data_IF_265543363852
#
_entry.id   IF_265543363852
#
_cell.length_a   1.000
_cell.length_b   1.000
_cell.length_c   1.000
_cell.angle_alpha   90.00
_cell.angle_beta   90.00
_cell.angle_gamma   90.00
#
_symmetry.space_group_name_H-M   'P 1'
#
loop_
_entity.id
_entity.type
_entity.pdbx_description
1 polymer ?
#
# COMPACT_ATOMS: atom_id res chain seq x y z
N UNK A 1 -21.88 -3.44 14.56
CA UNK A 1 -21.47 -3.15 15.34
C UNK A 1 -19.68 -3.77 15.88
N UNK A 2 -18.52 -2.96 15.62
CA UNK A 2 -17.40 -3.20 15.33
C UNK A 2 -16.63 -3.41 16.46
N UNK A 3 -16.41 -4.79 16.98
CA UNK A 3 -15.52 -5.04 18.41
C UNK A 3 -14.26 -4.49 18.84
N UNK A 4 -14.04 -4.40 20.05
CA UNK A 4 -12.91 -3.50 20.64
C UNK A 4 -11.53 -4.34 20.40
N UNK A 5 -11.22 -5.40 19.63
CA UNK A 5 -10.46 -6.53 19.32
C UNK A 5 -9.77 -6.32 18.04
N UNK A 6 -11.16 -6.04 17.46
CA UNK A 6 -10.88 -5.74 15.81
C UNK A 6 -10.22 -3.75 15.94
N UNK A 7 -10.85 -3.62 16.57
CA UNK A 7 -10.43 -1.96 16.41
C UNK A 7 -8.61 -1.96 16.97
N UNK A 8 -8.53 -2.75 18.05
CA UNK A 8 -7.19 -2.90 18.66
C UNK A 8 -6.37 -3.52 17.59
N UNK A 9 -6.92 -4.33 16.77
CA UNK A 9 -5.76 -5.39 15.69
C UNK A 9 -5.54 -4.01 14.36
N UNK A 10 -6.98 -3.26 13.76
CA UNK A 10 -6.68 -2.37 13.07
C UNK A 10 -5.79 -1.16 13.24
N UNK A 11 -5.95 -0.81 13.80
CA UNK A 11 -5.23 0.14 15.05
C UNK A 11 -3.51 -0.12 15.26
N UNK A 12 -3.24 -1.42 15.63
CA UNK A 12 -2.15 -1.74 15.45
C UNK A 12 -0.90 -2.37 14.33
N UNK A 13 -1.87 -2.20 13.05
CA UNK A 13 -1.17 -1.39 12.03
C UNK A 13 -0.50 -0.43 11.76
N UNK A 14 -1.26 0.20 11.99
CA UNK A 14 0.06 1.40 12.08
C UNK A 14 1.78 1.69 12.42
N UNK A 15 1.93 0.85 13.26
CA UNK A 15 3.10 0.72 13.57
C UNK A 15 3.81 -0.54 12.57
N UNK A 16 5.18 -0.22 11.97
CA UNK A 16 5.69 -0.78 11.03
C UNK A 16 6.11 -2.42 11.48
N UNK A 17 6.42 -2.82 12.70
CA UNK A 17 6.59 -3.78 13.37
C UNK A 17 5.50 -4.35 13.11
N UNK A 18 4.41 -4.62 13.12
CA UNK A 18 2.85 -4.95 13.57
C UNK A 18 2.58 -5.17 11.90
N UNK A 19 2.48 -4.47 11.48
CA UNK A 19 2.51 -4.40 9.56
C UNK A 19 3.60 -5.94 9.44
N UNK A 20 4.46 -5.84 9.44
CA UNK A 20 5.97 -7.11 8.86
C UNK A 20 5.44 -8.20 9.61
N UNK A 21 5.05 -7.97 11.01
CA UNK A 21 4.68 -9.27 11.52
C UNK A 21 3.48 -10.10 11.23
N UNK A 22 2.43 -9.36 11.00
CA UNK A 22 1.27 -10.06 10.50
C UNK A 22 1.32 -9.94 8.39
N UNK A 23 2.04 -9.47 7.74
CA UNK A 23 2.04 -9.20 6.11
C UNK A 23 1.12 -8.78 5.84
N UNK A 24 0.18 -7.79 6.83
CA UNK A 24 -0.46 -7.03 6.58
C UNK A 24 -0.36 -4.96 6.62
N UNK A 25 -1.40 -4.53 5.72
CA UNK A 25 -1.34 -3.18 5.85
C UNK A 25 -3.09 -2.61 5.55
N UNK A 26 -2.76 -1.38 5.85
CA UNK A 26 -4.46 -0.86 5.99
C UNK A 26 -4.31 0.15 4.54
N UNK A 27 -5.05 0.01 3.74
CA UNK A 27 -5.82 1.10 2.87
C UNK A 27 -6.99 1.92 3.66
N UNK A 28 -7.43 3.02 3.41
CA UNK A 28 -9.05 3.60 3.36
C UNK A 28 -9.02 4.74 2.30
N UNK A 29 -10.56 5.20 2.12
CA UNK A 29 -11.45 5.38 1.53
C UNK A 29 -11.34 4.48 -0.24
N UNK A 30 -12.47 5.21 -0.54
CA UNK A 30 -13.13 4.20 -1.96
C UNK A 30 -11.70 4.32 -2.80
N UNK A 31 -11.33 5.50 -3.57
CA UNK A 31 -10.30 4.90 -4.70
C UNK A 31 -9.11 4.24 -4.51
N UNK A 32 -8.43 4.49 -3.31
CA UNK A 32 -7.71 3.80 -2.85
C UNK A 32 -7.94 1.85 -2.77
N UNK A 33 -8.85 1.67 -1.70
CA UNK A 33 -9.63 0.67 -1.62
C UNK A 33 -10.52 -0.30 -2.95
N UNK A 34 -11.11 0.50 -3.69
CA UNK A 34 -11.18 -0.04 -5.15
C UNK A 34 -10.17 -0.51 -5.54
N UNK A 35 -9.16 -0.03 -6.08
CA UNK A 35 -7.93 0.25 -6.90
C UNK A 35 -7.34 -1.38 -6.80
N UNK A 36 -7.39 -1.36 -5.16
CA UNK A 36 -7.24 -2.50 -4.44
C UNK A 36 -7.21 -3.77 -5.11
N UNK A 37 -8.74 -3.69 -4.60
CA UNK A 37 -9.93 -4.77 -4.94
C UNK A 37 -9.73 -5.65 -6.21
N UNK A 38 -9.26 -4.90 -7.13
CA UNK A 38 -9.39 -5.18 -8.52
C UNK A 38 -8.12 -5.72 -8.61
N UNK A 39 -7.48 -6.00 -8.11
CA UNK A 39 -6.03 -7.35 -7.85
C UNK A 39 -5.82 -7.98 -7.22
N UNK A 40 -6.13 -7.60 -5.88
CA UNK A 40 -6.58 -8.67 -5.03
C UNK A 40 -7.53 -9.06 -4.13
N UNK A 41 -7.50 -9.75 -3.23
CA UNK A 41 -8.51 -9.98 -2.25
C UNK A 41 -8.26 -9.03 -1.18
N UNK A 42 -9.28 -8.11 -0.29
CA UNK A 42 -8.71 -8.02 1.16
C UNK A 42 -9.12 -9.45 2.33
N UNK A 43 -8.25 -8.99 3.13
CA UNK A 43 -8.39 -9.93 4.56
C UNK A 43 -9.64 -9.30 5.11
N UNK A 44 -10.12 -7.78 5.30
CA UNK A 44 -10.86 -7.24 6.49
C UNK A 44 -11.48 -6.16 5.42
N UNK A 45 -12.48 -5.97 5.26
CA UNK A 45 -13.73 -5.05 5.40
C UNK A 45 -14.18 -4.23 6.63
N UNK A 46 -14.04 -2.56 6.68
CA UNK A 46 -14.79 -2.03 7.51
C UNK A 46 -15.43 -0.99 6.72
N UNK A 47 -16.87 -0.94 6.61
CA UNK A 47 -17.12 -0.43 5.96
C UNK A 47 -18.57 0.60 5.98
N UNK A 48 -19.36 1.48 5.86
CA UNK A 48 -20.74 1.95 5.72
C UNK A 48 -21.60 1.13 4.54
N UNK A 49 -23.06 1.03 4.92
CA UNK A 49 -23.97 0.46 4.10
C UNK A 49 -23.83 0.80 2.91
N UNK A 50 -23.25 2.55 2.88
CA UNK A 50 -23.79 2.99 1.69
C UNK A 50 -22.61 2.24 0.37
N UNK A 51 -21.41 2.20 0.98
CA UNK A 51 -20.38 1.67 0.35
C UNK A 51 -19.83 0.62 0.24
N UNK A 52 -21.24 -0.56 0.94
CA UNK A 52 -21.30 -2.32 0.53
C UNK A 52 -22.48 -2.26 -0.55
N UNK A 53 -23.21 -1.49 -0.52
CA UNK A 53 -24.38 -1.09 -1.58
C UNK A 53 -24.24 -1.56 -3.07
N UNK A 54 -24.61 -3.01 -2.97
CA UNK A 54 -24.04 -3.36 -4.36
C UNK A 54 -23.16 -4.21 -5.02
N UNK A 55 -22.02 -4.24 -3.98
CA UNK A 55 -20.44 -4.73 -4.03
C UNK A 55 -20.34 -6.40 -3.45
N UNK A 56 -20.10 -7.34 -4.59
CA UNK A 56 -19.63 -8.44 -3.67
C UNK A 56 -18.11 -8.89 -4.04
N UNK A 57 -17.71 -9.70 -2.99
CA UNK A 57 -16.43 -9.34 -2.41
C UNK A 57 -15.99 -11.07 -2.17
N UNK A 58 -14.93 -11.69 -2.06
CA UNK A 58 -14.25 -13.29 -2.09
C UNK A 58 -14.41 -13.37 -1.06
N UNK A 59 -14.93 -14.90 -0.63
CA UNK A 59 -15.31 -15.90 0.16
C UNK A 59 -14.69 -15.91 1.62
N UNK A 60 -13.36 -15.35 1.27
CA UNK A 60 -12.68 -15.32 2.47
C UNK A 60 -12.73 -13.88 3.09
N UNK A 61 -12.96 -12.86 2.30
CA UNK A 61 -12.74 -11.19 2.96
C UNK A 61 -13.96 -11.27 3.93
N UNK A 62 -13.11 -10.91 5.25
CA UNK A 62 -14.82 -10.54 6.28
C UNK A 62 -14.68 -8.78 6.10
N UNK A 63 -16.49 -9.52 6.20
CA UNK A 63 -17.08 -7.99 6.18
C UNK A 63 -17.35 -7.50 7.34
N UNK A 64 -17.41 -5.98 7.65
CA UNK A 64 -18.07 -5.60 8.94
C UNK A 64 -18.98 -4.13 8.46
N UNK A 65 -20.27 -4.52 8.49
CA UNK A 65 -20.65 -2.99 8.30
C UNK A 65 -20.93 -2.22 9.90
N UNK A 66 -20.68 -0.97 9.73
CA UNK A 66 -20.45 0.07 10.70
C UNK A 66 -21.59 1.68 10.47
N UNK A 67 -21.42 2.26 11.24
CA UNK A 67 -22.06 3.76 11.10
C UNK A 67 -21.07 4.50 11.11
N UNK A 68 -20.71 5.92 10.52
CA UNK A 68 -19.52 6.55 9.91
C UNK A 68 -19.15 7.01 11.60
N UNK A 69 -19.87 6.80 12.88
CA UNK A 69 -18.90 6.97 14.34
C UNK A 69 -17.93 6.03 14.57
N UNK A 70 -18.55 4.49 14.04
CA UNK A 70 -17.49 3.56 14.47
C UNK A 70 -16.68 3.38 13.44
N UNK A 71 -16.42 4.01 12.57
CA UNK A 71 -15.66 4.05 11.17
C UNK A 71 -14.15 4.86 11.33
N UNK A 72 -14.88 5.95 12.37
CA UNK A 72 -14.03 6.93 12.79
C UNK A 72 -13.43 6.35 14.18
N UNK A 73 -13.35 5.16 14.63
CA UNK A 73 -12.43 4.76 15.60
C UNK A 73 -11.35 4.11 15.02
N UNK A 74 -11.71 3.47 13.98
CA UNK A 74 -10.64 2.77 13.26
C UNK A 74 -9.58 3.76 12.42
N UNK A 75 -10.30 4.42 12.03
CA UNK A 75 -9.56 5.12 10.80
C UNK A 75 -8.36 6.19 11.51
N UNK A 76 -7.30 5.92 10.51
CA UNK A 76 -6.04 7.12 10.68
C UNK A 76 -6.39 8.19 10.08
N UNK A 77 -7.58 8.81 9.38
CA UNK A 77 -7.82 9.99 8.36
C UNK A 77 -8.52 10.68 9.53
N UNK A 78 -8.30 12.11 9.66
CA UNK A 78 -9.47 13.06 10.57
C UNK A 78 -10.66 12.93 9.57
N UNK A 79 -10.63 12.66 8.58
CA UNK A 79 -12.40 12.59 8.01
C UNK A 79 -11.90 11.03 7.12
N UNK A 80 -13.04 9.90 7.49
CA UNK A 80 -13.13 8.81 7.57
C UNK A 80 -14.27 9.03 5.59
N UNK A 81 -13.50 8.27 4.66
CA UNK A 81 -14.38 8.01 3.60
C UNK A 81 -14.57 6.68 3.19
N UNK A 82 -15.98 6.44 4.35
CA UNK A 82 -16.96 5.06 4.04
C UNK A 82 -16.22 4.06 4.12
N UNK A 83 -15.39 3.74 3.55
CA UNK A 83 -14.47 2.37 3.81
C UNK A 83 -12.73 2.59 4.29
N UNK A 84 -12.53 1.26 5.07
CA UNK A 84 -11.26 1.13 5.42
C UNK A 84 -10.84 -0.42 5.06
N UNK A 85 -9.69 -1.05 4.69
CA UNK A 85 -9.95 -2.25 3.89
C UNK A 85 -8.23 -2.66 4.55
N UNK A 86 -8.61 -4.05 4.93
CA UNK A 86 -6.72 -4.72 5.05
C UNK A 86 -6.35 -5.80 4.39
N UNK A 87 -5.27 -5.06 3.53
CA UNK A 87 -5.02 -6.46 2.47
C UNK A 87 -3.08 -7.12 3.04
N UNK A 88 -3.41 -8.37 2.18
CA UNK A 88 -1.39 -8.35 2.15
C UNK A 88 -0.66 -7.78 1.66
N UNK A 89 0.57 -7.84 2.41
CA UNK A 89 1.73 -7.21 1.59
C UNK A 89 2.15 -7.99 0.61
N UNK A 90 2.51 -7.59 -0.20
CA UNK A 90 3.65 -7.97 -1.65
C UNK A 90 4.64 -9.35 -0.90
N UNK A 91 4.89 -10.33 -1.08
CA UNK A 91 5.87 -10.66 -0.61
C UNK A 91 7.54 -10.60 -1.33
N UNK A 92 7.86 -9.69 -0.85
CA UNK A 92 9.53 -10.04 -1.36
C UNK A 92 10.01 -10.56 -2.41
N UNK A 93 10.20 -10.56 -3.48
CA UNK A 93 10.56 -11.97 -4.44
C UNK A 93 12.27 -11.32 -4.52
N UNK A 94 13.20 -12.22 -4.99
CA UNK A 94 14.40 -11.79 -5.42
C UNK A 94 14.52 -10.50 -6.59
N UNK A 95 14.82 -9.77 -6.69
CA UNK A 95 15.11 -8.43 -7.34
C UNK A 95 15.15 -8.96 -8.84
N UNK A 96 13.95 -9.05 -9.86
CA UNK A 96 14.64 -9.29 -11.26
C UNK A 96 14.18 -7.96 -11.69
N UNK A 97 15.74 -7.07 -11.91
CA UNK A 97 15.48 -5.91 -12.85
C UNK A 97 15.08 -6.62 -13.90
N UNK A 98 13.81 -5.70 -14.62
CA UNK A 98 13.41 -5.90 -16.38
C UNK A 98 13.94 -4.73 -17.02
N UNK A 99 15.53 -5.14 -17.44
CA UNK A 99 16.22 -4.18 -18.14
C UNK A 99 15.62 -3.61 -19.51
N UNK A 100 14.15 -4.00 -20.10
CA UNK A 100 13.61 -3.67 -21.45
C UNK A 100 12.33 -2.46 -20.64
N UNK A 101 12.51 -2.25 -19.79
CA UNK A 101 11.32 -0.96 -18.89
C UNK A 101 12.25 0.13 -17.84
N UNK A 102 11.84 0.93 -18.37
CA UNK A 102 11.98 2.03 -17.05
C UNK A 102 11.56 1.78 -15.76
N UNK A 103 12.37 1.88 -14.50
CA UNK A 103 12.33 1.65 -13.57
C UNK A 103 13.45 2.99 -12.79
N UNK A 104 12.90 3.74 -11.27
CA UNK A 104 13.39 4.36 -10.51
C UNK A 104 14.31 3.59 -9.15
N UNK A 105 14.92 4.21 -9.12
CA UNK A 105 15.62 4.02 -7.72
C UNK A 105 15.77 5.41 -6.43
N UNK A 106 15.53 4.45 -5.43
CA UNK A 106 15.30 5.81 -4.33
C UNK A 106 15.78 5.57 -3.11
N UNK A 107 16.99 6.67 -2.86
CA UNK A 107 17.99 6.89 -2.00
C UNK A 107 17.41 7.25 -1.08
N UNK A 108 17.58 7.20 0.15
CA UNK A 108 16.81 7.98 1.31
C UNK A 108 15.75 8.71 1.39
N UNK A 109 14.58 8.45 0.63
CA UNK A 109 13.78 9.07 0.58
C UNK A 109 12.39 8.97 1.70
N UNK A 110 12.61 9.92 2.74
CA UNK A 110 11.89 9.62 3.84
C UNK A 110 10.65 10.07 4.25
N UNK A 111 10.36 11.25 3.52
CA UNK A 111 9.13 11.76 4.01
C UNK A 111 7.84 10.81 3.13
N UNK A 112 6.61 10.65 4.10
CA UNK A 112 5.60 9.33 3.36
C UNK A 112 5.30 10.13 2.25
N UNK A 113 4.75 11.72 2.13
CA UNK A 113 4.05 12.21 1.16
C UNK A 113 4.48 12.22 -0.17
N UNK A 114 6.19 12.55 -0.10
CA UNK A 114 7.42 12.63 -1.40
C UNK A 114 6.76 11.18 -1.66
N UNK A 115 7.17 9.78 -1.09
CA UNK A 115 7.27 8.59 -1.73
C UNK A 115 5.77 8.49 -2.06
N UNK A 116 4.89 8.57 -1.58
CA UNK A 116 3.53 8.53 -2.03
C UNK A 116 3.16 9.16 -3.61
N UNK A 117 3.86 10.87 -3.47
CA UNK A 117 3.90 10.86 -4.77
C UNK A 117 4.32 10.80 -5.75
N UNK A 118 5.74 10.20 -5.57
CA UNK A 118 6.56 9.89 -6.43
C UNK A 118 5.75 8.58 -7.08
N UNK A 119 4.92 7.90 -6.67
CA UNK A 119 4.67 6.35 -6.98
C UNK A 119 3.43 6.76 -7.73
N UNK A 120 2.56 7.72 -7.24
CA UNK A 120 1.40 8.53 -8.28
C UNK A 120 2.38 8.75 -9.63
N UNK A 121 2.96 9.21 -9.45
CA UNK A 121 3.92 9.92 -10.87
C UNK A 121 4.85 8.88 -11.18
N UNK A 122 5.18 7.35 -10.93
CA UNK A 122 5.78 6.67 -11.68
C UNK A 122 4.67 5.81 -12.54
N UNK A 123 3.27 5.71 -11.37
CA UNK A 123 2.55 5.13 -12.20
C UNK A 123 1.72 6.00 -13.63
N UNK A 124 1.38 7.38 -13.47
CA UNK A 124 1.34 8.27 -14.68
C UNK A 124 1.51 8.16 -15.52
N UNK A 125 3.21 8.07 -15.79
CA UNK A 125 4.34 7.73 -16.56
C UNK A 125 4.33 5.96 -17.02
N UNK A 126 3.57 4.89 -16.83
CA UNK A 126 3.72 3.41 -16.84
C UNK A 126 4.83 2.98 -16.37
N UNK A 127 5.54 3.22 -15.31
CA UNK A 127 6.67 3.31 -14.43
C UNK A 127 6.29 2.00 -13.30
N UNK A 128 6.25 0.67 -13.84
CA UNK A 128 6.11 -0.30 -12.78
C UNK A 128 6.92 -0.89 -11.87
N UNK A 129 7.63 -0.29 -11.53
CA UNK A 129 9.13 -0.47 -10.36
C UNK A 129 9.74 0.53 -9.93
N UNK A 130 9.87 0.32 -8.42
CA UNK A 130 10.88 1.58 -7.91
C UNK A 130 11.45 0.50 -6.98
N UNK A 131 12.67 1.08 -6.97
CA UNK A 131 13.51 0.62 -5.72
C UNK A 131 13.87 1.47 -4.75
N UNK A 132 13.84 0.88 -3.77
CA UNK A 132 14.03 2.26 -2.57
C UNK A 132 15.27 1.36 -1.34
N UNK A 133 16.31 2.00 -1.40
CA UNK A 133 17.03 2.14 0.27
C UNK A 133 16.44 1.39 1.34
N UNK A 134 17.25 0.87 1.92
CA UNK A 134 16.38 0.61 3.01
C UNK A 134 15.72 1.41 4.23
N UNK A 135 16.43 2.72 4.33
CA UNK A 135 16.48 3.77 4.75
C UNK A 135 14.87 4.73 4.11
N UNK A 136 14.41 4.35 3.23
CA UNK A 136 13.08 5.07 2.33
C UNK A 136 12.12 4.54 3.58
N UNK A 137 11.10 5.49 3.09
CA UNK A 137 9.78 5.55 4.19
C UNK A 137 9.20 3.95 3.65
N UNK A 138 8.55 3.81 4.48
CA UNK A 138 7.66 2.13 4.41
C UNK A 138 6.49 2.62 3.02
N UNK A 139 6.38 2.39 1.87
CA UNK A 139 5.56 2.04 1.00
C UNK A 139 3.93 1.73 1.91
N UNK A 140 4.15 0.71 2.97
CA UNK A 140 2.70 0.35 3.84
C UNK A 140 2.42 1.05 4.88
N UNK A 141 3.28 2.26 4.69
CA UNK A 141 2.71 2.82 6.25
C UNK A 141 1.39 3.82 5.82
N UNK A 142 0.71 4.22 6.43
CA UNK A 142 -0.95 4.58 5.89
C UNK A 142 -0.78 6.01 5.49
N UNK A 143 0.27 6.43 5.95
CA UNK A 143 0.00 7.69 5.42
C UNK A 143 0.88 7.97 3.76
N UNK A 144 1.93 6.86 3.42
CA UNK A 144 2.47 6.53 2.07
C UNK A 144 1.09 6.33 1.37
N UNK A 145 0.67 5.16 1.38
CA UNK A 145 -0.68 4.44 1.08
C UNK A 145 -1.85 5.60 1.03
N UNK A 146 -2.11 6.00 1.52
CA UNK A 146 -2.72 7.50 1.23
C UNK A 146 -2.33 8.47 0.12
N UNK A 147 -0.90 8.48 0.24
CA UNK A 147 -0.81 9.99 -0.59
C UNK A 147 -0.53 8.63 -1.93
N UNK A 148 -0.37 7.92 -2.17
CA UNK A 148 -0.48 7.39 -3.47
C UNK A 148 -1.62 7.46 -4.38
N UNK A 149 -2.93 7.54 -3.75
CA UNK A 149 -4.01 7.71 -4.11
C UNK A 149 -4.72 6.51 -4.62
N UNK A 150 -3.94 4.91 -4.75
CA UNK A 150 -4.41 4.10 -5.13
C UNK A 150 -3.25 3.74 -6.30
N UNK A 151 -2.54 4.42 -6.57
CA UNK A 151 -1.06 3.97 -7.47
C UNK A 151 -0.14 2.91 -6.95
N UNK A 152 -0.47 3.21 -5.61
CA UNK A 152 0.02 1.55 -4.64
C UNK A 152 -0.17 -0.11 -5.11
N UNK A 153 -1.69 0.40 -6.18
CA UNK A 153 -1.71 -1.04 -6.52
C UNK A 153 -1.41 -1.46 -7.68
N UNK A 154 -0.80 -0.73 -8.17
CA UNK A 154 -0.10 -0.76 -9.64
C UNK A 154 1.77 -1.33 -9.68
N UNK A 155 2.10 0.18 -9.18
CA UNK A 155 3.67 0.10 -9.14
C UNK A 155 3.91 -0.65 -7.72
N UNK A 156 5.26 -1.66 -8.37
CA UNK A 156 5.66 -2.20 -7.32
C UNK A 156 6.76 -1.85 -6.45
N UNK A 157 7.02 -1.46 -5.17
CA UNK A 157 7.67 -1.24 -4.33
C UNK A 157 8.62 -2.13 -3.79
N UNK A 158 10.17 -2.52 -3.89
CA UNK A 158 11.16 -2.86 -3.55
C UNK A 158 12.38 -2.49 -2.66
N UNK A 159 12.54 -2.90 -1.39
CA UNK A 159 13.76 -2.52 -0.81
C UNK A 159 14.82 -3.49 -0.35
N UNK A 160 16.01 -2.81 -0.59
CA UNK A 160 17.11 -3.08 -0.66
C UNK A 160 18.71 -2.81 -0.54
N UNK A 161 19.52 -3.31 -0.74
CA UNK A 161 21.29 -2.59 -1.42
C UNK A 161 21.01 -2.06 -2.80
N UNK A 162 20.47 -0.28 -2.94
CA UNK A 162 20.47 -0.07 -4.44
C UNK A 162 22.15 0.19 -4.94
N UNK A 163 23.30 -0.30 -4.04
CA UNK A 163 24.33 0.14 -4.86
C UNK A 163 25.17 -1.08 -5.20
N UNK A 164 24.48 -2.68 -4.50
CA UNK A 164 24.33 -3.72 -5.15
C UNK A 164 23.46 -4.29 -6.60
N UNK A 165 22.22 -3.73 -6.50
CA UNK A 165 21.44 -3.46 -7.37
C UNK A 165 22.33 -2.78 -8.61
N UNK A 166 22.91 -1.89 -8.58
CA UNK A 166 23.17 -1.15 -9.50
C UNK A 166 24.67 -1.59 -10.16
N UNK A 167 24.99 -2.37 -9.35
CA UNK A 167 26.37 -3.57 -9.80
C UNK A 167 25.96 -4.36 -10.33
N UNK A 168 24.97 -5.06 -10.13
CA UNK A 168 24.47 -6.14 -10.81
C UNK A 168 24.08 -6.22 -12.11
N UNK A 169 23.59 -4.90 -13.17
CA UNK A 169 23.29 -4.43 -13.69
C UNK A 169 24.22 -4.83 -15.05
N UNK A 170 23.57 -5.21 -16.45
CA UNK A 170 23.91 -5.47 -17.27
C UNK A 170 24.88 -4.29 -17.99
N UNK A 171 26.24 -4.34 -18.43
CA UNK A 171 26.80 -2.62 -18.73
C UNK A 171 26.37 -1.83 -19.96
N UNK A 172 25.45 -2.51 -20.83
CA UNK A 172 24.53 -1.62 -21.71
C UNK A 172 23.59 -1.31 -21.41
N UNK A 173 23.05 -1.41 -20.22
CA UNK A 173 21.71 -1.07 -19.13
C UNK A 173 22.07 0.77 -18.68
N UNK A 174 21.42 1.76 -19.24
CA UNK A 174 21.59 2.77 -18.36
C UNK A 174 21.36 3.27 -17.47
N UNK A 175 22.35 4.13 -16.73
CA UNK A 175 21.92 4.68 -15.34
C UNK A 175 21.85 6.37 -15.41
N UNK A 176 21.32 6.63 -15.13
CA UNK A 176 20.95 8.34 -14.86
C UNK A 176 20.39 8.64 -13.48
N UNK A 177 21.06 9.63 -13.27
CA UNK A 177 21.45 10.17 -11.68
C UNK A 177 21.09 11.87 -11.67
#
# INVERSE_FOLDING_TARGET
MISKNKIKYIRSLELKKNRNKEGKFVAEGFKVVDDLLALQPADLIVATQEWLHGKHFAAQTEVIEVTEEELKKVSFLQHPQQVLAVFGQATSGDYSINTNELSLALDGVQDPGNLGTIIRIADWFGITHIYCSQDTADVYNPKVVQATMGSIARVKVEYGNLLGLVESLPADVPVYG
#
